data_IF_077118465620
#
_entry.id   IF_077118465620
#
_cell.length_a   1.000
_cell.length_b   1.000
_cell.length_c   1.000
_cell.angle_alpha   90.00
_cell.angle_beta   90.00
_cell.angle_gamma   90.00
#
_symmetry.space_group_name_H-M   'P 1'
#
loop_
_entity.id
_entity.type
_entity.pdbx_description
1 polymer ?
#
# COMPACT_ATOMS: atom_id res chain seq x y z
N UNK A 1 -24.23 -38.69 52.31
CA UNK A 1 -25.22 -37.62 52.11
C UNK A 1 -25.29 -36.71 50.84
N UNK A 2 -25.36 -36.23 49.95
CA UNK A 2 -25.65 -35.82 48.57
C UNK A 2 -25.62 -34.17 48.24
N UNK A 3 -24.66 -33.84 48.01
CA UNK A 3 -25.33 -32.19 48.07
C UNK A 3 -24.84 -31.85 46.37
N UNK A 4 -25.97 -31.82 46.04
CA UNK A 4 -26.30 -30.96 45.11
C UNK A 4 -26.13 -29.73 44.56
N UNK A 5 -25.05 -29.25 44.02
CA UNK A 5 -24.33 -27.91 43.57
C UNK A 5 -24.61 -27.66 42.04
N UNK A 6 -26.18 -26.85 41.93
CA UNK A 6 -26.89 -26.31 40.49
C UNK A 6 -26.02 -24.95 40.60
N UNK A 7 -25.59 -24.79 39.95
CA UNK A 7 -24.82 -23.28 39.34
C UNK A 7 -25.31 -23.03 38.33
N UNK A 8 -26.08 -21.78 38.34
CA UNK A 8 -27.32 -21.27 36.97
C UNK A 8 -26.22 -20.85 36.42
N UNK A 9 -26.84 -21.31 34.93
CA UNK A 9 -25.57 -20.78 33.65
C UNK A 9 -25.91 -19.35 33.58
N UNK A 10 -24.80 -18.43 33.56
CA UNK A 10 -25.29 -17.28 33.12
C UNK A 10 -24.17 -16.75 31.41
N UNK A 11 -25.17 -16.75 30.68
CA UNK A 11 -24.87 -16.89 29.05
C UNK A 11 -24.79 -15.40 28.87
N UNK A 12 -23.34 -15.11 29.04
CA UNK A 12 -22.66 -14.00 28.93
C UNK A 12 -22.39 -13.55 27.29
N UNK A 13 -23.71 -12.85 26.60
CA UNK A 13 -23.36 -12.61 25.09
C UNK A 13 -22.51 -11.49 25.11
N UNK A 14 -20.78 -12.13 25.23
CA UNK A 14 -20.07 -10.63 24.53
C UNK A 14 -20.44 -10.52 23.62
N UNK A 15 -20.49 -9.14 23.06
CA UNK A 15 -20.43 -8.53 21.53
C UNK A 15 -19.18 -8.18 21.49
N UNK A 16 -18.07 -8.77 21.35
CA UNK A 16 -16.65 -8.36 20.86
C UNK A 16 -16.88 -7.84 19.69
N UNK A 17 -16.99 -6.00 19.42
CA UNK A 17 -16.93 -5.13 18.71
C UNK A 17 -15.32 -5.18 18.47
N UNK A 18 -14.87 -6.52 16.92
CA UNK A 18 -13.96 -6.46 16.51
C UNK A 18 -13.79 -4.82 15.50
N UNK A 19 -12.87 -4.01 15.18
CA UNK A 19 -12.88 -2.99 14.42
C UNK A 19 -12.64 -3.60 12.85
N UNK A 20 -14.03 -3.37 12.07
CA UNK A 20 -13.69 -3.46 10.61
C UNK A 20 -12.32 -2.80 10.45
N UNK A 21 -11.26 -3.00 11.07
CA UNK A 21 -9.74 -2.38 10.06
C UNK A 21 -10.58 -3.12 8.15
N UNK A 22 -10.25 -1.46 7.57
CA UNK A 22 -10.84 -1.53 6.02
C UNK A 22 -9.68 -2.55 5.60
N UNK A 23 -9.85 -3.58 4.88
CA UNK A 23 -8.94 -4.40 4.28
C UNK A 23 -8.67 -3.84 3.05
N UNK A 24 -7.39 -3.46 3.14
CA UNK A 24 -6.61 -2.70 2.54
C UNK A 24 -5.78 -3.90 1.20
N UNK A 25 -6.61 -4.04 0.14
CA UNK A 25 -5.88 -5.58 -0.01
C UNK A 25 -4.97 -5.36 -0.58
N UNK A 26 -3.60 -5.97 0.31
CA UNK A 26 -2.14 -5.42 0.13
C UNK A 26 -1.39 -5.66 -1.19
N UNK A 27 -2.35 -7.35 -1.73
CA UNK A 27 -1.69 -7.97 -3.53
C UNK A 27 -2.24 -7.01 -4.79
N UNK A 28 -2.36 -5.56 -4.36
CA UNK A 28 -2.23 -4.69 -5.83
C UNK A 28 -0.69 -3.69 -6.01
N UNK A 29 0.02 -4.32 -5.85
CA UNK A 29 1.16 -3.21 -5.98
C UNK A 29 1.66 -2.94 -7.62
N UNK A 30 1.24 -2.19 -8.15
CA UNK A 30 1.89 -1.79 -9.21
C UNK A 30 3.16 -1.40 -9.57
N UNK A 31 3.62 -1.67 -10.52
CA UNK A 31 5.61 -0.91 -10.96
C UNK A 31 5.50 0.47 -11.67
N UNK A 32 5.38 1.58 -10.68
CA UNK A 32 5.95 2.63 -10.83
C UNK A 32 7.37 2.77 -11.45
N UNK A 33 7.22 3.24 -12.72
CA UNK A 33 8.45 3.70 -13.15
C UNK A 33 9.02 5.14 -13.04
N UNK A 34 10.39 5.29 -12.20
CA UNK A 34 10.83 6.52 -12.24
C UNK A 34 12.13 7.31 -13.13
N UNK A 35 12.01 6.71 -14.37
CA UNK A 35 13.26 7.07 -15.46
C UNK A 35 12.84 8.64 -15.54
N UNK A 36 11.86 8.61 -15.43
CA UNK A 36 12.01 10.58 -15.37
C UNK A 36 12.70 11.74 -14.28
N UNK A 37 13.77 11.88 -15.09
CA UNK A 37 14.61 12.55 -13.59
C UNK A 37 14.22 13.81 -13.08
N UNK A 38 13.09 14.32 -13.74
CA UNK A 38 12.28 15.52 -13.01
C UNK A 38 12.36 15.12 -11.91
N UNK A 39 11.49 13.94 -11.94
CA UNK A 39 10.48 12.93 -10.73
C UNK A 39 11.32 12.55 -9.53
N UNK A 40 12.73 11.78 -10.34
CA UNK A 40 13.47 11.44 -9.60
C UNK A 40 14.52 12.25 -8.56
N UNK A 41 14.75 13.49 -9.24
CA UNK A 41 15.17 14.22 -8.57
C UNK A 41 14.04 14.95 -7.56
N UNK A 42 13.05 15.07 -7.87
CA UNK A 42 12.18 16.06 -6.68
C UNK A 42 11.85 14.71 -5.70
N UNK A 43 11.60 13.75 -6.03
CA UNK A 43 11.99 12.60 -5.07
C UNK A 43 13.05 12.69 -3.78
N UNK A 44 14.21 12.66 -4.75
CA UNK A 44 15.51 12.68 -3.65
C UNK A 44 15.46 14.05 -3.07
N UNK A 45 15.10 15.06 -3.77
CA UNK A 45 15.26 16.23 -3.05
C UNK A 45 14.22 16.35 -1.42
N UNK A 46 13.06 15.96 -1.86
CA UNK A 46 11.76 15.72 -0.74
C UNK A 46 12.48 14.92 0.12
N UNK A 47 13.08 13.49 0.08
CA UNK A 47 13.88 12.78 0.61
C UNK A 47 14.87 13.25 1.23
N UNK A 48 15.72 14.25 1.12
CA UNK A 48 17.52 14.61 1.34
C UNK A 48 18.19 13.20 1.24
N UNK A 49 18.22 12.89 -0.22
CA UNK A 49 18.78 11.69 -0.69
C UNK A 49 19.34 11.78 -2.03
N UNK A 50 20.78 10.72 -2.41
CA UNK A 50 20.90 11.24 -3.48
C UNK A 50 19.97 10.89 -4.46
N UNK A 51 20.00 11.32 -5.63
CA UNK A 51 18.91 10.62 -6.93
C UNK A 51 19.80 8.98 -7.63
N UNK A 52 21.09 9.02 -7.03
CA UNK A 52 21.47 7.57 -7.77
C UNK A 52 21.30 6.78 -6.58
N UNK A 53 20.51 7.10 -5.29
CA UNK A 53 19.58 5.78 -4.65
C UNK A 53 18.02 5.59 -4.60
N UNK A 54 18.15 6.62 -5.76
CA UNK A 54 16.44 6.40 -5.82
C UNK A 54 16.11 4.90 -7.00
N UNK A 55 15.37 3.77 -7.00
CA UNK A 55 15.38 3.01 -7.36
C UNK A 55 14.35 3.30 -9.25
N UNK A 56 15.09 3.05 -10.31
CA UNK A 56 14.44 3.26 -11.65
C UNK A 56 12.71 3.23 -11.74
N UNK A 57 12.24 1.82 -11.02
CA UNK A 57 11.18 1.43 -10.43
C UNK A 57 10.74 0.92 -8.94
N UNK A 58 9.85 1.61 -8.44
CA UNK A 58 9.19 1.26 -7.14
C UNK A 58 7.86 0.24 -7.56
N UNK A 59 7.63 -0.36 -6.57
CA UNK A 59 6.22 -1.10 -6.89
C UNK A 59 5.69 -0.30 -5.49
N UNK A 60 4.39 0.05 -5.86
CA UNK A 60 3.58 0.95 -4.97
C UNK A 60 2.23 -0.01 -5.01
N UNK A 61 0.79 0.38 -4.36
CA UNK A 61 -0.01 0.28 -4.28
C UNK A 61 -1.12 1.14 -5.04
N UNK A 62 -2.34 0.16 -6.38
CA UNK A 62 -2.33 0.81 -7.73
C UNK A 62 -3.49 2.07 -7.31
N UNK A 63 -3.85 2.21 -5.81
CA UNK A 63 -4.60 3.65 -5.34
C UNK A 63 -3.10 4.84 -5.41
N UNK A 64 -2.37 4.25 -5.27
CA UNK A 64 -1.29 5.56 -5.26
C UNK A 64 -0.62 5.72 -6.55
N UNK A 65 -0.34 4.90 -7.48
CA UNK A 65 -0.04 4.48 -8.94
C UNK A 65 -0.50 5.29 -9.83
N UNK A 66 -2.38 4.88 -9.55
CA UNK A 66 -3.29 6.01 -10.34
C UNK A 66 -3.53 7.16 -10.23
N UNK A 67 -3.06 7.57 -8.99
CA UNK A 67 -3.00 9.07 -8.82
C UNK A 67 -1.67 9.83 -9.66
N UNK A 68 -0.17 9.13 -9.15
CA UNK A 68 0.88 9.02 -9.56
C UNK A 68 1.37 9.18 -11.31
N UNK A 69 0.04 8.65 -11.66
CA UNK A 69 0.74 8.39 -13.14
C UNK A 69 -0.94 9.13 -13.83
N UNK A 70 -1.20 9.60 -13.02
CA UNK A 70 -2.67 9.89 -13.93
C UNK A 70 -3.71 9.17 -14.91
N UNK A 71 -3.93 8.21 -13.85
CA UNK A 71 -4.67 6.76 -14.62
C UNK A 71 -5.18 6.62 -14.22
N UNK A 72 -6.38 6.04 -14.98
CA UNK A 72 -7.43 4.87 -13.57
C UNK A 72 -7.10 3.76 -12.87
N UNK A 73 -7.16 3.42 -11.63
CA UNK A 73 -7.10 2.62 -10.74
C UNK A 73 -7.46 1.07 -11.16
N UNK A 74 -8.89 1.32 -12.09
CA UNK A 74 -9.54 0.10 -12.23
C UNK A 74 -8.49 -0.19 -13.76
N UNK A 75 -7.81 0.63 -14.81
CA UNK A 75 -7.30 0.26 -15.79
C UNK A 75 -5.99 -0.21 -15.39
N UNK A 76 -5.23 0.39 -14.08
CA UNK A 76 -4.13 -0.44 -13.73
C UNK A 76 -4.53 -1.78 -13.36
N UNK A 77 -5.55 -1.92 -12.60
CA UNK A 77 -5.85 -3.66 -12.53
C UNK A 77 -6.55 -4.48 -13.16
N UNK A 78 -6.88 -3.76 -13.99
CA UNK A 78 -7.13 -4.74 -15.31
C UNK A 78 -5.71 -5.34 -16.01
N UNK A 79 -4.73 -4.27 -16.10
CA UNK A 79 -3.74 -4.85 -16.52
C UNK A 79 -2.87 -5.34 -15.55
N UNK A 80 -3.25 -5.28 -14.19
CA UNK A 80 -2.36 -6.61 -13.28
C UNK A 80 -3.08 -7.68 -13.53
N UNK A 81 -4.59 -7.88 -14.19
CA UNK A 81 -4.91 -9.36 -14.22
C UNK A 81 -4.51 -10.19 -15.85
N UNK A 82 -4.24 -8.87 -16.64
CA UNK A 82 -3.86 -9.35 -17.80
C UNK A 82 -2.04 -9.82 -17.79
N UNK A 83 -1.38 -9.11 -17.08
CA UNK A 83 0.12 -9.50 -16.76
C UNK A 83 0.53 -8.64 -15.73
N UNK A 84 1.79 -7.95 -15.95
CA UNK A 84 2.71 -6.68 -15.17
C UNK A 84 1.87 -5.77 -15.54
N UNK A 85 1.26 -4.93 -14.64
CA UNK A 85 0.80 -3.47 -14.63
C UNK A 85 2.06 -2.62 -14.56
N UNK A 86 2.60 -1.99 -15.14
CA UNK A 86 3.68 -0.93 -14.95
C UNK A 86 2.75 0.54 -15.53
N UNK A 87 3.41 1.97 -14.95
CA UNK A 87 3.42 2.95 -15.63
C UNK A 87 4.04 4.09 -14.68
N UNK A 88 4.45 4.59 -15.91
CA UNK A 88 5.17 5.88 -16.00
C UNK A 88 4.81 6.92 -15.09
N UNK A 89 6.02 7.55 -13.45
CA UNK A 89 5.14 8.69 -12.89
C UNK A 89 5.17 9.86 -13.56
N UNK A 90 4.21 10.52 -13.49
CA UNK A 90 4.16 11.86 -14.44
C UNK A 90 4.15 12.82 -13.19
N UNK A 91 4.04 12.87 -12.20
CA UNK A 91 3.98 13.74 -10.94
C UNK A 91 4.49 12.96 -9.85
N UNK A 92 5.28 13.43 -8.87
CA UNK A 92 5.75 13.71 -7.38
C UNK A 92 4.64 13.46 -6.72
N UNK A 93 4.72 12.88 -5.69
CA UNK A 93 3.75 12.64 -4.28
C UNK A 93 4.30 12.23 -3.45
N UNK A 94 3.80 12.97 -1.71
CA UNK A 94 4.24 12.16 -0.49
C UNK A 94 4.17 11.02 -0.38
N UNK A 95 2.90 10.42 -0.93
CA UNK A 95 2.54 8.64 -1.25
C UNK A 95 3.66 7.84 -2.16
N UNK A 96 4.13 9.00 -2.99
CA UNK A 96 5.18 7.67 -3.89
C UNK A 96 6.63 8.40 -3.32
N UNK A 97 7.01 9.23 -2.51
CA UNK A 97 7.73 9.59 -1.62
C UNK A 97 8.04 8.39 -0.35
N UNK A 98 7.14 8.29 0.24
CA UNK A 98 7.29 7.23 1.47
C UNK A 98 6.96 6.06 0.63
N UNK A 99 6.39 5.63 -0.39
CA UNK A 99 7.04 4.16 -1.11
C UNK A 99 8.07 3.80 -1.34
N UNK A 100 8.96 5.03 -2.08
CA UNK A 100 10.62 5.35 -2.55
C UNK A 100 10.88 4.46 -1.20
N UNK A 101 10.89 5.45 0.03
CA UNK A 101 11.73 5.39 0.95
C UNK A 101 11.66 3.96 1.81
N UNK A 102 10.32 3.45 1.72
CA UNK A 102 10.07 2.24 2.03
C UNK A 102 10.82 1.15 1.64
N UNK A 103 10.74 1.28 -0.26
CA UNK A 103 11.73 0.40 -0.82
C UNK A 103 13.24 0.45 -0.72
N UNK A 104 13.99 1.47 0.07
CA UNK A 104 15.24 1.61 0.17
C UNK A 104 15.50 1.55 1.76
N UNK A 105 14.68 0.83 2.55
CA UNK A 105 14.96 0.89 4.02
C UNK A 105 14.90 -0.65 3.71
N UNK A 106 14.09 -1.38 3.13
CA UNK A 106 13.58 -3.00 2.83
C UNK A 106 14.36 -3.64 2.16
N UNK A 107 15.90 -2.93 1.63
CA UNK A 107 16.49 -3.05 0.98
C UNK A 107 17.91 -3.51 1.92
#
# INVERSE_FOLDING_TARGET
MIRNYIAPALVGLALSSAPLAAQVNANNLVSVNLSNNDIANDIARDLDVNVSQIPVTVQVPVGIAATVCDVQANVLAQGKKDGDAACDATSSSQALNQAVQKQMVAQ
#
